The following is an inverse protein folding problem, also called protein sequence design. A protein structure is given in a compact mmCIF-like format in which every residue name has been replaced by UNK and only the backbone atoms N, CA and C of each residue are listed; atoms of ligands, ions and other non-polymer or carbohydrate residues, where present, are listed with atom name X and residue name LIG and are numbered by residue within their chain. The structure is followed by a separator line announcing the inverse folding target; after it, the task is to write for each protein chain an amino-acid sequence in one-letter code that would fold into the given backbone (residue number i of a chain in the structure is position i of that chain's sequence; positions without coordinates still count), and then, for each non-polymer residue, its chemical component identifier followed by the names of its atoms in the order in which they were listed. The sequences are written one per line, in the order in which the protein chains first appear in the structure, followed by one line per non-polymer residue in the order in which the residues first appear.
data_IF_553713132476
#
_entry.id   IF_553713132476
#
_cell.length_a   1.000
_cell.length_b   1.000
_cell.length_c   1.000
_cell.angle_alpha   90.00
_cell.angle_beta   90.00
_cell.angle_gamma   90.00
#
_symmetry.space_group_name_H-M   'P 1'
#
loop_
_entity.id
_entity.type
_entity.pdbx_description
1 polymer ?
#
# COMPACT_ATOMS: atom_id res chain seq x y z
N UNK A 1 11.95 2.38 25.51
CA UNK A 1 10.36 2.21 24.88
C UNK A 1 11.18 2.38 23.61
N UNK A 2 10.30 1.30 22.64
CA UNK A 2 10.57 1.03 21.45
C UNK A 2 9.16 1.75 20.59
N UNK A 3 9.39 3.21 19.67
CA UNK A 3 8.18 3.37 19.08
C UNK A 3 7.26 2.47 19.01
N UNK A 4 5.98 2.55 18.97
CA UNK A 4 4.64 1.88 18.73
C UNK A 4 4.77 1.91 17.14
N UNK A 5 4.47 0.32 16.59
CA UNK A 5 4.76 0.64 15.09
C UNK A 5 3.60 1.83 14.21
N UNK A 6 4.36 2.44 14.04
CA UNK A 6 2.98 3.63 13.44
C UNK A 6 2.72 3.20 12.15
N UNK A 7 1.35 3.57 11.80
CA UNK A 7 0.66 3.50 10.14
C UNK A 7 1.57 4.31 9.05
N UNK A 8 2.07 3.38 8.21
CA UNK A 8 3.00 3.95 6.57
C UNK A 8 1.77 4.12 6.41
N UNK A 9 1.70 5.59 5.41
CA UNK A 9 0.69 5.60 4.27
C UNK A 9 1.68 5.73 2.99
N UNK A 10 1.56 4.37 2.50
CA UNK A 10 2.01 4.60 0.89
C UNK A 10 1.89 5.39 -0.73
N UNK A 11 0.48 5.76 -0.14
CA UNK A 11 -0.50 6.72 -1.32
C UNK A 11 -1.70 7.08 -0.39
N UNK A 12 -1.41 8.49 -0.04
CA UNK A 12 -2.71 8.74 0.23
C UNK A 12 -4.11 8.78 -0.30
N UNK A 13 -4.21 8.70 -1.39
CA UNK A 13 -5.01 8.60 -2.49
C UNK A 13 -5.78 10.16 -3.14
N UNK A 14 -4.72 10.99 -2.97
CA UNK A 14 -5.33 12.09 -3.68
C UNK A 14 -3.75 12.96 -4.47
N UNK A 15 -4.35 13.21 -5.63
CA UNK A 15 -3.14 13.33 -6.33
C UNK A 15 -3.26 12.22 -7.64
N UNK A 16 -2.29 12.39 -8.42
CA UNK A 16 -1.73 11.32 -9.16
C UNK A 16 0.03 11.19 -8.56
N UNK A 17 0.31 9.93 -8.11
CA UNK A 17 1.60 10.07 -8.12
C UNK A 17 2.35 10.24 -9.20
N UNK A 18 3.65 10.50 -9.29
CA UNK A 18 4.79 10.90 -10.16
C UNK A 18 5.52 9.19 -10.71
N UNK A 19 5.44 9.33 -12.28
CA UNK A 19 5.63 7.90 -12.53
C UNK A 19 6.61 6.66 -12.28
N UNK A 20 7.41 7.37 -11.42
CA UNK A 20 8.76 7.03 -10.33
C UNK A 20 8.00 6.83 -9.66
N UNK A 21 7.16 6.80 -8.93
CA UNK A 21 6.37 6.65 -7.41
C UNK A 21 5.48 5.47 -7.85
N UNK A 22 4.76 6.32 -8.86
CA UNK A 22 3.79 4.72 -9.63
C UNK A 22 4.53 3.59 -9.90
N UNK A 23 5.70 3.51 -10.26
CA UNK A 23 6.24 2.13 -10.96
C UNK A 23 6.54 1.66 -9.97
N UNK A 24 7.04 2.20 -8.71
CA UNK A 24 7.49 1.65 -7.26
C UNK A 24 6.32 1.29 -6.75
N UNK A 25 5.27 1.97 -6.70
CA UNK A 25 3.97 1.07 -6.18
C UNK A 25 3.62 0.33 -6.73
N UNK A 26 3.52 0.11 -8.04
CA UNK A 26 2.99 -1.25 -8.63
C UNK A 26 3.97 -2.47 -8.51
N UNK A 27 4.96 -2.01 -9.20
CA UNK A 27 6.36 -3.37 -8.18
C UNK A 27 6.59 -3.76 -6.88
N UNK A 28 5.83 -3.01 -6.15
CA UNK A 28 5.79 -3.37 -4.55
C UNK A 28 4.45 -4.30 -4.23
N UNK A 29 3.43 -3.79 -5.36
CA UNK A 29 2.03 -4.72 -5.19
C UNK A 29 2.38 -5.96 -5.77
N UNK A 30 2.74 -6.26 -6.74
CA UNK A 30 2.95 -7.25 -7.15
C UNK A 30 4.20 -8.14 -6.61
N UNK A 31 4.82 -7.78 -6.11
CA UNK A 31 5.89 -8.45 -5.18
C UNK A 31 5.22 -9.05 -4.06
N UNK A 32 4.11 -8.17 -3.59
CA UNK A 32 2.98 -8.88 -2.38
C UNK A 32 2.19 -9.81 -3.28
N UNK A 33 1.83 -10.29 -4.30
CA UNK A 33 1.08 -10.68 -4.56
C UNK A 33 -0.51 -9.99 -5.31
N UNK A 34 0.00 -8.90 -5.39
CA UNK A 34 -1.39 -7.82 -5.33
C UNK A 34 -1.78 -7.66 -6.50
N UNK A 35 -2.79 -7.67 -7.93
CA UNK A 35 -2.25 -7.31 -9.15
C UNK A 35 -2.62 -5.26 -8.93
N UNK A 36 -1.41 -4.88 -9.35
CA UNK A 36 -1.70 -2.97 -9.39
C UNK A 36 -3.12 -3.13 -9.96
N UNK A 37 -3.19 -3.38 -11.45
CA UNK A 37 -4.59 -3.05 -12.31
C UNK A 37 -5.64 -3.04 -11.38
N UNK A 38 -5.72 -3.67 -10.38
CA UNK A 38 -7.01 -3.63 -9.68
C UNK A 38 -7.21 -2.71 -8.88
N UNK A 39 -5.81 -2.14 -7.95
CA UNK A 39 -5.88 -1.23 -7.11
C UNK A 39 -6.30 -0.06 -7.45
N UNK A 40 -7.48 1.00 -6.87
CA UNK A 40 -7.73 1.90 -7.16
C UNK A 40 -6.67 3.04 -6.73
N UNK A 41 -6.55 4.29 -7.24
CA UNK A 41 -4.97 5.36 -7.66
C UNK A 41 -5.93 6.35 -6.61
N UNK A 42 -7.51 6.35 -6.39
CA UNK A 42 -8.45 7.35 -5.91
C UNK A 42 -8.66 6.84 -4.43
N UNK A 43 -7.76 6.09 -3.76
CA UNK A 43 -8.09 5.70 -2.61
C UNK A 43 -6.68 5.58 -1.80
N UNK A 44 -6.53 5.68 -0.64
CA UNK A 44 -5.11 5.60 0.44
C UNK A 44 -4.54 3.84 0.22
N UNK A 45 -3.51 4.06 -0.17
CA UNK A 45 -3.01 2.18 0.72
C UNK A 45 -1.74 2.50 1.73
N UNK A 46 -2.50 1.61 2.85
CA UNK A 46 -1.57 1.77 3.77
C UNK A 46 -0.71 0.29 4.44
N UNK A 47 -0.01 0.76 5.09
CA UNK A 47 0.67 -0.80 5.77
C UNK A 47 0.30 0.03 7.36
N UNK A 48 -0.30 -1.09 8.06
CA UNK A 48 -0.73 -0.98 9.31
C UNK A 48 -0.28 -2.32 10.38
N UNK A 49 -0.26 -2.23 11.37
CA UNK A 49 0.63 -3.18 12.39
C UNK A 49 -0.86 -3.77 12.79
N UNK A 50 -0.95 -4.69 12.81
CA UNK A 50 -1.93 -5.54 13.72
C UNK A 50 -1.52 -6.62 14.71
N UNK A 51 -2.83 -6.19 16.27
CA UNK A 51 -2.09 -7.42 16.90
C UNK A 51 -2.78 -9.28 16.62
N UNK A 52 -1.95 -10.13 16.03
CA UNK A 52 -2.48 -11.80 16.19
C UNK A 52 -2.50 -12.01 17.45
N UNK A 53 -3.28 -11.48 18.42
CA UNK A 53 -3.38 -12.75 19.67
C UNK A 53 -4.17 -10.83 20.80
N UNK A 54 -5.40 -11.43 21.13
CA UNK A 54 -5.74 -10.54 22.15
C UNK A 54 -4.41 -10.31 23.30
N UNK A 55 -4.71 -8.80 23.31
CA UNK A 55 -3.67 -8.52 24.49
C UNK A 55 -3.61 -9.13 25.89
N UNK A 56 -4.59 -10.29 26.39
CA UNK A 56 -4.94 -10.46 27.42
C UNK A 56 -3.69 -11.57 27.78
N UNK A 57 -3.30 -11.92 27.22
CA UNK A 57 -2.04 -12.94 26.97
C UNK A 57 -1.09 -11.98 27.19
N UNK A 58 0.27 -11.59 27.62
CA UNK A 58 1.14 -10.97 27.98
C UNK A 58 1.93 -10.92 26.13
N UNK A 59 3.00 -10.06 26.03
CA UNK A 59 3.74 -10.09 24.47
C UNK A 59 2.44 -10.38 23.31
N UNK A 60 1.69 -9.62 22.87
CA UNK A 60 1.20 -9.99 21.37
C UNK A 60 2.43 -9.48 20.62
N UNK A 61 2.33 -10.16 19.77
CA UNK A 61 2.98 -9.80 18.26
C UNK A 61 2.40 -9.13 17.53
N UNK A 62 2.85 -8.21 16.60
CA UNK A 62 2.11 -7.49 15.66
C UNK A 62 2.38 -7.60 14.27
N UNK A 63 1.42 -8.52 13.50
CA UNK A 63 1.88 -8.50 12.38
C UNK A 63 1.30 -7.08 11.31
N UNK A 64 1.96 -6.74 10.60
CA UNK A 64 2.04 -5.39 9.66
C UNK A 64 1.30 -6.21 8.19
N UNK A 65 -0.05 -5.81 8.20
CA UNK A 65 -0.88 -5.85 6.92
C UNK A 65 -0.69 -4.23 5.80
N UNK A 66 -1.11 -4.84 4.54
CA UNK A 66 -1.62 -3.63 3.67
C UNK A 66 -2.96 -3.64 3.03
N UNK A 67 -2.96 -2.47 3.75
CA UNK A 67 -4.67 -2.20 3.80
C UNK A 67 -4.57 -1.04 2.42
N UNK A 68 -5.30 -1.39 1.28
CA UNK A 68 -5.78 -0.50 0.22
C UNK A 68 -7.45 -1.11 -0.69
N UNK A 69 -7.68 -0.20 -1.53
CA UNK A 69 -9.38 -0.78 -1.99
C UNK A 69 -8.99 -0.95 -3.53
N UNK A 70 -9.55 -2.09 -3.63
CA UNK A 70 -9.80 -3.06 -5.12
C UNK A 70 -11.11 -2.85 -5.79
N UNK A 71 -11.07 -2.45 -7.03
CA UNK A 71 -11.67 -2.95 -7.76
C UNK A 71 -12.36 -4.14 -8.04
N UNK A 72 -13.73 -4.32 -8.22
CA UNK A 72 -14.21 -6.24 -8.21
C UNK A 72 -14.08 -6.56 -9.66
N UNK A 73 -13.82 -7.43 -9.87
CA UNK A 73 -12.99 -7.83 -11.16
C UNK A 73 -14.00 -9.25 -11.94
N UNK A 74 -15.43 -9.09 -12.78
CA UNK A 74 -15.79 -9.98 -12.90
C UNK A 74 -15.21 -11.36 -13.43
N UNK A 75 -15.82 -12.18 -13.59
CA UNK A 75 -15.65 -13.77 -14.32
C UNK A 75 -14.89 -13.64 -15.88
N UNK A 76 -15.68 -12.56 -16.31
CA UNK A 76 -14.96 -12.43 -17.76
C UNK A 76 -14.01 -11.41 -17.48
N UNK A 77 -13.50 -10.80 -16.25
CA UNK A 77 -11.83 -10.27 -16.59
C UNK A 77 -12.28 -8.67 -16.85
N UNK A 78 -13.03 -8.14 -16.78
CA UNK A 78 -14.24 -6.65 -16.80
C UNK A 78 -14.16 -6.60 -15.47
N UNK A 79 -13.91 -4.63 -15.01
CA UNK A 79 -14.16 -4.48 -13.69
C UNK A 79 -15.69 -4.14 -14.12
N UNK A 80 -16.64 -4.74 -12.62
CA UNK A 80 -17.71 -4.56 -12.32
C UNK A 80 -18.15 -3.15 -12.48
N UNK A 81 -19.21 -2.38 -12.89
CA UNK A 81 -19.64 -1.16 -12.94
C UNK A 81 -21.05 -0.90 -11.65
N UNK A 82 -20.92 0.22 -11.05
CA UNK A 82 -22.33 0.09 -10.76
C UNK A 82 -23.07 0.77 -11.46
N UNK A 83 -24.57 0.03 -11.32
CA UNK A 83 -25.16 0.48 -12.61
C UNK A 83 -25.79 2.12 -12.18
N UNK A 84 -25.77 2.43 -11.51
CA UNK A 84 -26.55 4.11 -11.12
C UNK A 84 -25.37 5.16 -10.89
N UNK A 85 -24.43 4.55 -10.56
CA UNK A 85 -22.89 6.30 -10.55
C UNK A 85 -22.26 5.43 -12.05
N UNK A 86 -22.03 4.49 -12.40
CA UNK A 86 -21.39 4.15 -13.87
C UNK A 86 -19.86 3.82 -12.88
N UNK A 87 -19.64 4.68 -11.64
CA UNK A 87 -18.26 4.10 -10.94
C UNK A 87 -18.08 2.59 -10.85
N UNK A 88 -16.60 1.94 -10.83
CA UNK A 88 -16.45 0.65 -10.67
C UNK A 88 -17.07 0.48 -9.05
N UNK A 89 -16.93 -0.88 -8.80
CA UNK A 89 -17.75 -1.29 -7.71
C UNK A 89 -16.03 -1.30 -7.24
N UNK A 90 -16.14 -1.13 -6.16
CA UNK A 90 -14.55 -1.33 -5.20
C UNK A 90 -15.24 -1.65 -3.80
N UNK A 91 -13.92 -2.27 -2.90
CA UNK A 91 -14.27 -2.80 -1.91
C UNK A 91 -12.93 -2.65 -0.99
N UNK A 92 -12.43 -2.47 0.39
CA UNK A 92 -11.54 -2.63 0.51
C UNK A 92 -10.89 -3.67 1.74
N UNK A 93 -9.89 -3.90 1.20
CA UNK A 93 -9.02 -5.35 1.28
C UNK A 93 -7.73 -5.52 2.33
N UNK A 94 -8.00 -6.60 3.21
CA UNK A 94 -6.38 -6.51 3.79
C UNK A 94 -5.67 -7.61 3.45
N UNK A 95 -4.20 -7.28 3.44
CA UNK A 95 -3.55 -8.77 3.18
C UNK A 95 -2.48 -8.77 3.87
N UNK A 96 -1.66 -9.91 4.25
CA UNK A 96 -0.59 -9.66 4.95
C UNK A 96 0.85 -9.36 4.23
N UNK A 97 1.50 -8.51 5.29
CA UNK A 97 2.47 -7.91 4.49
C UNK A 97 3.98 -8.93 4.04
N UNK A 98 4.21 -9.11 3.01
CA UNK A 98 5.48 -9.95 2.76
C UNK A 98 6.28 -9.53 2.22
N UNK A 99 6.71 -8.48 1.53
CA UNK A 99 7.61 -7.53 1.00
C UNK A 99 7.90 -6.24 1.66
N UNK A 100 8.62 -5.49 2.37
CA UNK A 100 8.23 -3.97 2.91
C UNK A 100 8.22 -3.02 1.30
N UNK A 101 7.74 -1.77 1.56
CA UNK A 101 7.30 -0.97 1.14
C UNK A 101 9.25 -0.59 0.84
N UNK A 102 9.76 -0.51 0.02
CA UNK A 102 10.99 0.14 -0.37
C UNK A 102 11.02 1.81 0.05
N UNK A 103 12.22 1.80 1.01
CA UNK A 103 12.38 3.32 1.59
C UNK A 103 12.83 4.27 0.44
N UNK A 104 12.58 5.17 0.44
CA UNK A 104 12.72 6.37 -0.43
C UNK A 104 14.47 6.07 -0.84
N UNK A 105 14.86 5.54 -1.66
CA UNK A 105 16.39 5.73 -2.06
C UNK A 105 16.89 6.74 -1.37
N UNK A 106 17.62 7.53 -0.63
CA UNK A 106 18.51 8.90 -1.15
C UNK A 106 18.86 9.32 -2.30
N UNK A 107 17.94 10.26 -3.00
CA UNK A 107 18.42 10.78 -4.41
C UNK A 107 20.07 10.88 -4.44
N UNK A 108 20.04 10.60 -5.54
CA UNK A 108 21.42 11.65 -5.79
C UNK A 108 21.54 12.75 -5.81
N UNK A 109 21.36 13.23 -4.79
CA UNK A 109 21.52 14.84 -4.41
C UNK A 109 23.13 14.90 -4.69
N UNK A 110 23.58 15.32 -6.15
CA UNK A 110 24.54 15.72 -6.70
C UNK A 110 25.13 17.27 -5.56
N UNK A 111 25.63 17.45 -4.30
CA UNK A 111 26.03 18.27 -3.81
C UNK A 111 27.63 17.99 -3.20
N UNK A 112 29.00 18.19 -4.19
CA UNK A 112 30.23 19.16 -3.88
C UNK A 112 30.52 18.27 -2.59
N UNK A 113 31.51 17.25 -3.13
CA UNK A 113 33.02 17.31 -2.01
C UNK A 113 33.55 18.44 -1.59
N UNK A 114 33.16 19.20 -0.34
CA UNK A 114 33.88 20.29 0.09
C UNK A 114 34.67 19.49 0.66
N UNK A 115 36.27 19.56 0.09
CA UNK A 115 37.75 19.44 0.61
C UNK A 115 38.15 20.39 1.32
N UNK A 116 38.17 20.86 2.30
CA UNK A 116 39.11 21.74 3.20
C UNK A 116 39.84 20.95 4.42
#
# INVERSE_FOLDING_TARGET
MSPAPTALTVHDGYGMPDDDQRLRICTWLTANGINPNNVTQHAPIHILPIPVRPPETGDGWLAQVIVFTECYVNADGHREQNLISREPVTFQRTVPLRVPFPANLPGNDGGEEEAV
#
